data_IF_367086350934
#
_entry.id   IF_367086350934
#
_cell.length_a   1.000
_cell.length_b   1.000
_cell.length_c   1.000
_cell.angle_alpha   90.00
_cell.angle_beta   90.00
_cell.angle_gamma   90.00
#
_symmetry.space_group_name_H-M   'P 1'
#
loop_
_entity.id
_entity.type
_entity.pdbx_description
1 polymer ?
#
# COMPACT_ATOMS: atom_id res chain seq x y z
N UNK A 1 7.01 -4.65 50.74
CA UNK A 1 7.17 -3.74 49.28
C UNK A 1 6.77 -4.69 48.28
N UNK A 2 5.54 -4.91 47.52
CA UNK A 2 5.46 -5.81 46.71
C UNK A 2 5.56 -5.10 45.33
N UNK A 3 6.73 -5.91 44.53
CA UNK A 3 7.21 -5.58 43.40
C UNK A 3 5.84 -5.30 42.47
N UNK A 4 5.78 -4.00 41.83
CA UNK A 4 4.83 -3.66 40.29
C UNK A 4 5.64 -4.72 39.84
N UNK A 5 4.98 -5.54 39.17
CA UNK A 5 4.88 -6.48 38.24
C UNK A 5 4.50 -5.82 37.30
N UNK A 6 5.59 -5.75 35.75
CA UNK A 6 4.55 -4.47 35.13
C UNK A 6 3.98 -5.97 34.04
N UNK A 7 2.53 -6.02 34.70
CA UNK A 7 1.78 -7.40 33.51
C UNK A 7 2.01 -7.23 32.04
N UNK A 8 2.24 -5.97 31.64
CA UNK A 8 2.36 -5.48 30.09
C UNK A 8 3.63 -5.95 29.22
N UNK A 9 4.41 -6.23 30.62
CA UNK A 9 6.29 -6.54 30.14
C UNK A 9 6.35 -7.87 29.97
N UNK A 10 4.97 -8.57 30.66
CA UNK A 10 4.98 -10.45 31.23
C UNK A 10 3.60 -10.93 30.28
N UNK A 11 2.82 -9.56 29.37
CA UNK A 11 1.64 -10.75 28.95
C UNK A 11 2.37 -11.26 27.53
N UNK A 12 1.93 -12.11 26.87
CA UNK A 12 2.20 -12.77 25.71
C UNK A 12 1.70 -12.20 24.39
N UNK A 13 1.40 -10.69 24.58
CA UNK A 13 1.23 -9.71 23.78
C UNK A 13 1.69 -9.40 22.74
N UNK A 14 1.90 -9.62 21.27
CA UNK A 14 2.63 -9.10 19.74
C UNK A 14 2.31 -8.33 19.61
N UNK A 15 2.69 -7.14 19.28
CA UNK A 15 2.55 -6.42 18.41
C UNK A 15 2.60 -6.12 16.77
N UNK A 16 2.02 -6.25 16.10
CA UNK A 16 2.00 -5.70 14.54
C UNK A 16 1.92 -4.97 13.71
N UNK A 17 2.83 -4.18 13.54
CA UNK A 17 2.82 -2.60 13.01
C UNK A 17 3.41 -2.66 11.85
N UNK A 18 2.01 -2.19 11.54
CA UNK A 18 1.88 -1.86 9.50
C UNK A 18 3.15 -1.20 9.12
N UNK A 19 3.66 -0.13 9.65
CA UNK A 19 4.41 1.27 9.36
C UNK A 19 5.96 0.26 9.53
N UNK A 20 6.20 -0.78 10.29
CA UNK A 20 7.53 -1.49 10.23
C UNK A 20 7.61 -2.65 8.53
N UNK A 21 6.20 -2.43 7.84
CA UNK A 21 6.44 -3.03 6.49
C UNK A 21 5.82 -1.87 5.62
N UNK A 22 6.11 -0.95 5.73
CA UNK A 22 5.88 0.64 4.97
C UNK A 22 7.06 0.32 4.04
N UNK A 23 6.73 0.39 2.70
CA UNK A 23 7.62 0.41 1.62
C UNK A 23 8.53 1.67 1.43
N UNK A 24 10.03 1.38 1.29
CA UNK A 24 10.63 2.32 1.26
C UNK A 24 11.20 2.71 -0.28
N UNK A 25 11.18 4.15 -0.83
CA UNK A 25 11.07 4.53 -1.71
C UNK A 25 10.29 6.02 -2.48
N UNK A 26 11.11 6.42 -3.42
CA UNK A 26 9.95 7.00 -4.11
C UNK A 26 8.24 7.28 -4.75
N UNK A 27 7.65 8.03 -4.51
CA UNK A 27 6.34 7.70 -5.19
C UNK A 27 5.73 8.61 -6.23
N UNK A 28 5.78 8.57 -7.58
CA UNK A 28 5.35 9.77 -7.90
C UNK A 28 3.90 9.31 -8.88
N UNK A 29 3.56 10.00 -9.76
CA UNK A 29 2.22 10.07 -10.15
C UNK A 29 2.32 10.70 -11.28
N UNK A 30 1.91 9.95 -12.59
CA UNK A 30 1.51 10.22 -13.77
C UNK A 30 -0.48 10.58 -14.04
N UNK A 31 -0.30 12.16 -14.22
CA UNK A 31 -1.91 12.19 -14.67
C UNK A 31 -1.91 12.08 -16.56
N UNK A 32 -2.54 11.27 -16.76
CA UNK A 32 -2.86 11.24 -17.91
C UNK A 32 -3.71 12.47 -18.66
N UNK A 33 -4.24 13.37 -17.97
CA UNK A 33 -5.19 14.09 -18.06
C UNK A 33 -4.30 15.27 -19.17
N UNK A 34 -2.84 15.49 -18.43
CA UNK A 34 -2.04 16.85 -19.33
C UNK A 34 -1.71 16.43 -20.65
N UNK A 35 -1.58 15.04 -20.65
CA UNK A 35 -1.79 14.63 -22.70
C UNK A 35 -2.46 14.58 -23.32
N UNK A 36 -3.98 14.53 -22.41
CA UNK A 36 -5.41 15.27 -22.99
C UNK A 36 -5.58 16.31 -23.92
N UNK A 37 -6.63 16.78 -24.88
CA UNK A 37 -6.77 17.98 -25.56
C UNK A 37 -7.85 18.55 -24.59
N UNK A 38 -7.14 19.41 -23.90
CA UNK A 38 -8.41 20.76 -22.73
C UNK A 38 -8.56 19.11 -21.34
N UNK A 39 -7.48 18.78 -21.56
CA UNK A 39 -8.11 17.53 -20.43
C UNK A 39 -9.17 16.49 -20.34
N UNK A 40 -9.52 16.49 -21.31
CA UNK A 40 -11.00 15.42 -21.70
C UNK A 40 -10.68 15.14 -22.81
N UNK A 41 -9.84 15.23 -23.74
CA UNK A 41 -10.22 14.10 -25.08
C UNK A 41 -8.67 13.72 -25.58
N UNK A 42 -8.60 12.41 -25.52
CA UNK A 42 -7.68 11.55 -26.03
C UNK A 42 -7.54 11.86 -27.56
N UNK A 43 -6.30 12.55 -28.40
CA UNK A 43 -6.17 12.51 -29.77
C UNK A 43 -5.27 11.44 -29.71
N UNK A 44 -5.20 10.08 -30.36
CA UNK A 44 -4.25 9.09 -30.61
C UNK A 44 -2.63 9.84 -30.75
N UNK A 45 -3.11 10.52 -32.11
CA UNK A 45 -1.27 10.94 -32.49
C UNK A 45 -0.65 12.14 -31.72
N UNK A 46 -1.37 13.07 -30.87
CA UNK A 46 -0.95 13.90 -30.03
C UNK A 46 -0.46 13.29 -28.75
N UNK A 47 -1.16 12.03 -28.05
CA UNK A 47 -1.00 11.20 -26.98
C UNK A 47 0.49 10.31 -27.66
N UNK A 48 0.04 10.20 -28.42
CA UNK A 48 1.63 9.47 -28.94
C UNK A 48 3.26 10.67 -28.76
N UNK A 49 2.53 11.43 -29.62
CA UNK A 49 3.67 12.55 -29.47
C UNK A 49 4.34 12.90 -28.26
N UNK A 50 3.16 13.05 -26.99
CA UNK A 50 4.16 13.35 -25.80
C UNK A 50 4.49 12.20 -25.30
N UNK A 51 4.08 11.20 -25.60
CA UNK A 51 4.88 9.81 -25.16
C UNK A 51 6.34 10.04 -25.11
N UNK A 52 6.28 10.03 -27.18
CA UNK A 52 7.32 9.88 -27.26
C UNK A 52 8.73 11.02 -26.85
N UNK A 53 8.41 12.45 -26.32
CA UNK A 53 9.04 13.36 -26.04
C UNK A 53 9.18 13.74 -24.25
N UNK A 54 8.30 12.24 -23.89
CA UNK A 54 8.21 12.50 -21.81
C UNK A 54 9.70 11.94 -21.59
N UNK A 55 10.54 12.24 -20.97
CA UNK A 55 11.58 11.92 -20.11
C UNK A 55 11.13 10.51 -19.08
N UNK A 56 11.07 9.31 -19.50
CA UNK A 56 11.07 8.35 -18.65
C UNK A 56 11.89 7.99 -17.69
N UNK A 57 12.89 8.31 -17.97
CA UNK A 57 14.18 7.74 -17.09
C UNK A 57 14.33 8.84 -15.95
N UNK A 58 13.66 10.12 -15.40
CA UNK A 58 13.13 10.04 -13.96
C UNK A 58 12.03 9.41 -13.70
N UNK A 59 11.77 8.75 -13.76
CA UNK A 59 11.32 7.53 -12.96
C UNK A 59 12.08 6.40 -12.37
N UNK A 60 13.54 6.42 -12.65
CA UNK A 60 14.19 5.57 -12.48
C UNK A 60 14.41 4.99 -10.61
N UNK A 61 14.04 3.71 -10.44
CA UNK A 61 14.21 3.01 -8.95
C UNK A 61 12.56 3.49 -8.52
N UNK A 62 11.86 3.68 -9.27
CA UNK A 62 10.40 4.86 -8.12
C UNK A 62 9.44 4.17 -8.23
N UNK A 63 7.98 4.18 -7.21
CA UNK A 63 6.82 3.52 -7.47
C UNK A 63 6.11 4.56 -8.44
N UNK A 64 5.47 4.19 -9.24
CA UNK A 64 4.28 5.08 -10.50
C UNK A 64 3.12 4.56 -10.24
N UNK A 65 2.35 5.68 -9.83
CA UNK A 65 1.25 5.27 -10.01
C UNK A 65 0.87 6.29 -11.44
N UNK A 66 -0.46 5.38 -12.17
CA UNK A 66 -1.34 5.91 -13.77
C UNK A 66 -2.56 6.13 -13.35
N UNK A 67 -3.06 7.73 -13.93
CA UNK A 67 -4.16 8.56 -13.40
C UNK A 67 -4.56 9.30 -14.44
N UNK A 68 -5.83 9.75 -14.44
CA UNK A 68 -6.54 10.44 -15.08
C UNK A 68 -7.01 11.62 -14.13
N UNK A 69 -6.73 12.92 -13.54
CA UNK A 69 -7.36 13.70 -12.50
C UNK A 69 -8.62 14.48 -13.05
N UNK A 70 -9.26 13.94 -14.74
CA UNK A 70 -10.65 14.61 -14.57
C UNK A 70 -11.72 13.59 -15.04
N UNK A 71 -12.53 13.87 -15.28
CA UNK A 71 -13.72 12.78 -15.62
C UNK A 71 -13.73 12.03 -17.60
N UNK A 72 -12.53 12.33 -18.28
CA UNK A 72 -12.75 12.18 -18.70
C UNK A 72 -12.16 10.46 -19.51
N UNK A 73 -13.03 9.91 -20.42
CA UNK A 73 -13.03 8.79 -21.36
C UNK A 73 -11.54 8.15 -21.57
N UNK A 74 -10.82 7.57 -20.84
CA UNK A 74 -9.29 6.87 -20.79
C UNK A 74 -10.18 6.10 -21.42
N UNK A 75 -9.39 5.30 -22.65
CA UNK A 75 -9.44 3.95 -23.06
C UNK A 75 -8.14 3.47 -22.55
N UNK A 76 -8.34 1.88 -22.32
CA UNK A 76 -7.51 1.01 -21.29
C UNK A 76 -6.05 0.85 -22.29
N UNK A 77 -6.01 1.20 -23.52
CA UNK A 77 -4.55 1.12 -24.07
C UNK A 77 -3.92 2.44 -23.76
N UNK A 78 -4.29 3.30 -23.48
CA UNK A 78 -3.72 4.38 -23.07
C UNK A 78 -2.63 4.42 -21.91
N UNK A 79 -3.80 3.93 -21.16
CA UNK A 79 -2.69 3.46 -19.76
C UNK A 79 -1.31 2.50 -19.84
N UNK A 80 -1.84 1.33 -20.64
CA UNK A 80 -0.92 0.19 -20.85
C UNK A 80 -0.27 0.77 -21.89
N UNK A 81 0.31 1.68 -22.42
CA UNK A 81 1.30 2.44 -23.45
C UNK A 81 2.13 3.45 -22.69
N UNK A 82 1.50 3.90 -21.30
CA UNK A 82 2.51 4.67 -20.44
C UNK A 82 2.54 3.51 -19.56
N UNK A 83 2.33 2.34 -19.43
CA UNK A 83 2.93 1.12 -18.67
C UNK A 83 4.11 0.99 -18.87
N UNK A 84 3.98 0.77 -20.52
CA UNK A 84 5.13 0.26 -21.24
C UNK A 84 6.51 0.77 -21.28
N UNK A 85 6.14 2.31 -21.51
CA UNK A 85 7.13 2.88 -21.74
C UNK A 85 7.62 2.92 -20.00
N UNK A 86 7.20 2.70 -18.99
CA UNK A 86 8.04 3.25 -17.22
C UNK A 86 8.24 2.09 -16.85
N UNK A 87 8.23 0.55 -17.36
CA UNK A 87 8.34 -0.36 -17.32
C UNK A 87 10.09 -0.27 -17.10
N UNK A 88 10.89 -0.30 -18.09
CA UNK A 88 12.12 -0.36 -17.85
C UNK A 88 12.58 0.45 -16.65
N UNK A 89 12.66 1.78 -16.41
CA UNK A 89 12.98 2.53 -15.03
C UNK A 89 12.09 2.03 -14.03
N UNK A 90 10.52 2.17 -13.85
CA UNK A 90 9.95 2.16 -12.26
C UNK A 90 10.44 0.26 -11.79
N UNK A 91 10.06 0.51 -10.56
CA UNK A 91 9.99 -0.84 -9.97
C UNK A 91 8.19 -1.55 -9.60
N UNK A 92 7.79 -0.65 -9.39
CA UNK A 92 6.51 -0.91 -9.48
C UNK A 92 5.69 0.22 -10.71
N UNK A 93 4.21 -0.55 -10.91
CA UNK A 93 3.33 0.26 -11.83
C UNK A 93 2.33 0.00 -11.54
N UNK A 94 1.26 0.79 -11.32
CA UNK A 94 -0.11 0.69 -10.50
C UNK A 94 -0.91 1.56 -11.77
N UNK A 95 -2.35 1.49 -11.91
CA UNK A 95 -3.29 2.28 -13.10
C UNK A 95 -4.14 2.75 -11.20
N UNK A 96 -4.17 3.23 -10.63
CA UNK A 96 -4.75 4.00 -9.62
C UNK A 96 -4.23 5.06 -8.40
N UNK A 97 -4.56 5.52 -7.79
CA UNK A 97 -3.78 6.25 -7.09
C UNK A 97 -2.71 5.86 -6.32
N UNK A 98 -1.73 7.26 -5.84
CA UNK A 98 -1.16 6.85 -4.96
C UNK A 98 -1.30 5.96 -3.50
N UNK A 99 -2.34 5.37 -3.18
CA UNK A 99 -2.98 4.74 -2.05
C UNK A 99 -3.35 3.60 -2.84
N UNK A 100 -3.44 3.81 -3.96
CA UNK A 100 -3.61 1.82 -5.29
C UNK A 100 -2.57 1.39 -4.96
N UNK A 101 -1.72 2.12 -5.62
CA UNK A 101 0.10 1.89 -5.74
C UNK A 101 0.59 1.17 -4.13
N UNK A 102 0.42 2.03 -3.06
CA UNK A 102 1.01 1.32 -1.29
C UNK A 102 0.19 0.50 -1.17
N UNK A 103 -0.85 -0.17 -1.45
CA UNK A 103 -1.75 -1.05 -1.50
C UNK A 103 -1.28 -2.53 -1.87
N UNK A 104 -1.00 -2.26 -3.20
CA UNK A 104 -0.53 -3.21 -4.05
C UNK A 104 0.80 -3.55 -3.54
N UNK A 105 1.87 -2.62 -3.50
CA UNK A 105 3.32 -3.07 -2.83
C UNK A 105 2.97 -3.36 -0.93
N UNK A 106 2.24 -2.98 -0.30
CA UNK A 106 1.75 -4.42 1.26
C UNK A 106 1.52 -5.21 0.83
N UNK A 107 0.20 -5.71 -0.31
CA UNK A 107 0.04 -6.86 -0.76
C UNK A 107 0.95 -8.22 -0.98
N UNK A 108 2.01 -7.56 -1.66
CA UNK A 108 3.21 -8.47 -1.81
C UNK A 108 3.83 -8.83 -0.21
N UNK A 109 4.43 -7.30 0.06
CA UNK A 109 5.29 -7.46 1.36
C UNK A 109 4.52 -8.56 2.18
N UNK A 110 3.07 -8.11 2.65
CA UNK A 110 2.75 -9.31 3.64
C UNK A 110 2.05 -10.41 3.13
N UNK A 111 2.06 -10.78 1.95
CA UNK A 111 2.01 -12.00 1.41
C UNK A 111 3.59 -13.10 1.73
N UNK A 112 4.31 -12.01 1.94
CA UNK A 112 5.87 -13.06 2.10
C UNK A 112 6.60 -13.07 4.05
N UNK A 113 5.07 -12.51 4.52
CA UNK A 113 5.78 -12.18 6.01
C UNK A 113 5.17 -13.73 6.74
N UNK A 114 6.10 -14.09 7.78
CA UNK A 114 5.81 -15.71 8.68
C UNK A 114 4.86 -14.95 9.84
N UNK A 115 4.09 -15.46 9.38
CA UNK A 115 2.95 -15.09 10.82
C UNK A 115 2.91 -16.28 11.53
N UNK A 116 3.88 -17.17 11.40
CA UNK A 116 3.56 -18.58 11.95
C UNK A 116 4.07 -18.26 13.54
N UNK A 117 5.18 -17.29 13.88
CA UNK A 117 4.89 -16.46 15.30
C UNK A 117 4.52 -15.96 15.67
N UNK A 118 3.35 -16.01 15.26
CA UNK A 118 2.21 -15.36 16.52
C UNK A 118 1.33 -16.33 16.10
N UNK A 119 1.53 -17.39 16.18
CA UNK A 119 1.00 -18.41 16.42
C UNK A 119 0.25 -18.99 18.04
N UNK A 120 -1.08 -18.79 18.08
CA UNK A 120 -1.76 -19.17 19.88
C UNK A 120 -1.49 -17.89 20.74
N UNK A 121 -1.05 -16.84 20.13
CA UNK A 121 -0.72 -15.22 20.48
C UNK A 121 -1.38 -14.75 20.38
N UNK A 122 -1.93 -13.17 21.34
CA UNK A 122 -2.60 -12.07 21.26
C UNK A 122 -1.94 -11.20 20.69
N UNK A 123 -2.72 -10.64 19.57
CA UNK A 123 -2.06 -9.53 18.74
C UNK A 123 -2.47 -8.12 18.49
N UNK A 124 -1.70 -7.24 18.78
CA UNK A 124 -2.14 -5.77 18.24
C UNK A 124 -1.52 -5.65 17.21
N UNK A 125 -3.13 -5.20 16.11
CA UNK A 125 -2.65 -4.87 14.75
C UNK A 125 -3.01 -3.12 15.03
N UNK A 126 -1.79 -2.53 14.45
CA UNK A 126 -1.61 -0.63 13.99
C UNK A 126 -1.02 -0.27 13.49
N UNK A 127 -0.98 0.83 12.69
CA UNK A 127 -0.08 1.47 11.78
C UNK A 127 -0.47 2.64 11.84
N UNK A 128 -0.22 3.73 10.56
CA UNK A 128 -0.66 5.16 10.42
C UNK A 128 -0.33 5.97 11.59
N UNK A 129 0.89 6.03 12.43
CA UNK A 129 0.93 7.18 12.79
C UNK A 129 2.01 8.20 12.55
N UNK A 130 2.62 7.54 11.43
CA UNK A 130 3.95 8.37 11.12
C UNK A 130 3.78 8.27 9.59
N UNK A 131 3.11 7.03 9.14
CA UNK A 131 3.12 6.97 7.75
C UNK A 131 1.77 6.40 7.14
N UNK A 132 0.94 7.02 6.07
CA UNK A 132 -0.29 6.33 5.28
C UNK A 132 -0.30 5.30 4.65
N UNK A 133 -0.51 4.36 5.90
CA UNK A 133 -0.69 3.22 5.61
C UNK A 133 -2.04 3.05 5.00
N UNK A 134 -2.36 2.47 3.94
CA UNK A 134 -3.85 2.21 3.44
C UNK A 134 -4.77 1.41 4.16
N UNK A 135 -5.94 1.11 4.08
CA UNK A 135 -6.68 0.68 4.57
C UNK A 135 -7.14 -0.79 4.19
N UNK A 136 -6.54 -1.59 2.90
CA UNK A 136 -6.07 -2.25 2.50
C UNK A 136 -5.44 -3.43 3.22
N UNK A 137 -4.07 -2.80 3.59
CA UNK A 137 -2.73 -3.47 3.93
C UNK A 137 -4.00 -3.72 5.47
N UNK A 138 -4.66 -3.07 6.54
CA UNK A 138 -5.06 -3.67 8.06
C UNK A 138 -5.95 -4.66 7.53
N UNK A 139 -6.90 -4.52 6.62
CA UNK A 139 -7.52 -5.68 6.28
C UNK A 139 -6.82 -6.93 6.17
N UNK A 140 -6.10 -6.80 5.25
CA UNK A 140 -4.94 -8.17 4.44
C UNK A 140 -4.06 -8.52 5.60
N UNK A 141 -4.03 -7.95 6.32
CA UNK A 141 -2.76 -8.29 7.80
C UNK A 141 -4.04 -8.77 8.72
N UNK A 142 -5.13 -8.30 9.28
CA UNK A 142 -6.13 -9.16 9.67
C UNK A 142 -6.30 -10.08 9.49
N UNK A 143 -6.47 -10.44 8.04
CA UNK A 143 -6.86 -12.40 7.38
C UNK A 143 -5.72 -13.09 7.29
N UNK A 144 -4.34 -12.81 7.47
CA UNK A 144 -3.75 -13.40 7.72
C UNK A 144 -2.70 -14.00 9.16
N UNK A 145 -3.29 -12.83 10.09
CA UNK A 145 -3.12 -12.99 11.23
C UNK A 145 -4.13 -13.98 11.77
N UNK A 146 -5.50 -13.76 11.35
CA UNK A 146 -6.55 -14.69 11.97
C UNK A 146 -6.09 -16.37 11.63
N UNK A 147 -5.73 -17.06 11.09
CA UNK A 147 -4.76 -17.83 10.79
C UNK A 147 -4.43 -18.64 12.05
N UNK A 148 -3.19 -17.98 12.46
CA UNK A 148 -2.24 -17.87 13.57
C UNK A 148 -3.16 -17.65 14.63
N UNK A 149 -3.33 -16.21 15.23
CA UNK A 149 -3.35 -15.82 16.30
C UNK A 149 -4.15 -16.36 16.84
N UNK A 150 -4.12 -16.22 18.49
CA UNK A 150 -5.32 -16.57 19.43
C UNK A 150 -6.20 -15.17 19.52
N UNK A 151 -5.91 -14.07 19.46
CA UNK A 151 -6.74 -12.78 19.19
C UNK A 151 -6.20 -11.85 18.61
N UNK A 152 -6.53 -10.74 17.62
CA UNK A 152 -6.31 -9.52 17.44
C UNK A 152 -7.66 -8.71 17.91
N UNK A 153 -6.45 -7.73 18.53
CA UNK A 153 -7.20 -6.33 18.58
C UNK A 153 -6.46 -5.04 17.80
N UNK A 154 -7.19 -4.02 17.94
CA UNK A 154 -6.50 -2.91 16.83
C UNK A 154 -6.73 -1.77 17.97
N UNK A 155 -4.90 -1.04 17.71
CA UNK A 155 -4.86 0.03 18.85
C UNK A 155 -3.53 0.00 19.67
N UNK A 156 -3.69 0.59 20.53
CA UNK A 156 -2.46 1.06 21.55
C UNK A 156 -2.68 -0.38 22.33
N UNK A 157 -1.91 -0.76 23.25
CA UNK A 157 -2.53 -2.01 24.47
C UNK A 157 -3.37 -1.37 25.75
N UNK A 158 -3.13 -0.23 25.71
CA UNK A 158 -3.73 0.81 26.56
C UNK A 158 -5.75 1.03 26.21
N UNK A 159 -5.73 1.12 24.68
CA UNK A 159 -7.19 1.54 24.50
C UNK A 159 -7.40 0.60 23.18
N UNK A 160 -7.13 -0.80 23.43
CA UNK A 160 -7.22 -1.45 21.82
C UNK A 160 -8.82 -1.97 21.33
N UNK A 161 -9.25 -1.68 20.53
CA UNK A 161 -10.15 -2.29 20.08
C UNK A 161 -10.56 -3.68 19.61
N UNK A 162 -11.39 -4.76 20.51
CA UNK A 162 -11.65 -5.99 20.40
C UNK A 162 -11.95 -6.20 18.84
N UNK A 163 -10.99 -7.21 17.62
CA UNK A 163 -11.42 -7.47 16.39
C UNK A 163 -12.07 -8.92 16.35
N UNK A 164 -10.60 -10.21 16.90
CA UNK A 164 -11.29 -11.23 16.56
C UNK A 164 -10.49 -12.19 17.90
N UNK A 165 -11.67 -13.41 18.82
CA UNK A 165 -10.80 -14.41 19.31
C UNK A 165 -11.13 -15.52 18.66
N UNK A 166 -10.21 -15.94 18.49
CA UNK A 166 -10.61 -18.25 18.70
C UNK A 166 -11.03 -19.05 19.84
N UNK A 167 -11.97 -19.61 19.26
CA UNK A 167 -13.05 -19.99 20.04
C UNK A 167 -12.29 -21.42 20.91
#
# INVERSE_FOLDING_TARGET
MEEIVNKVANSALEVFDLEDYYPKGIRSQIDISLWLLEGFLLKEKDFRAHLNNHDWSQYQDQYVAINCSTDAIVPAWASILVSIQLAPFAKKIVNGTIEDLDAALYEKILSEVDYSIYKNKSVILKGCSKKPVPMRAYVLAANYLQDFARSIMYGEACSAVPLFKKK
#
